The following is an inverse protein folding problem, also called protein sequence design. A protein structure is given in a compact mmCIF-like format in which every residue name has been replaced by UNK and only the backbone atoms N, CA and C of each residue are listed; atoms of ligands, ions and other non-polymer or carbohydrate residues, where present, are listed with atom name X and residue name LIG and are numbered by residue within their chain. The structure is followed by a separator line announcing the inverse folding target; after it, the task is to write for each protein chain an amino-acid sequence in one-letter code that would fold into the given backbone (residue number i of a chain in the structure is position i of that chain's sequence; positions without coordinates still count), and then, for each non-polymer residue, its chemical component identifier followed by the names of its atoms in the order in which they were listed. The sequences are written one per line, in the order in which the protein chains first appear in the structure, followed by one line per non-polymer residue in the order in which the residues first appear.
data_IF_440206538683
#
_entry.id   IF_440206538683
#
_cell.length_a   1.000
_cell.length_b   1.000
_cell.length_c   1.000
_cell.angle_alpha   90.00
_cell.angle_beta   90.00
_cell.angle_gamma   90.00
#
_symmetry.space_group_name_H-M   'P 1'
#
loop_
_entity.id
_entity.type
_entity.pdbx_description
1 polymer ?
#
# COMPACT_ATOMS: atom_id res chain seq x y z
N UNK A 1 11.28 3.41 -16.73
CA UNK A 1 10.21 4.20 -16.79
C UNK A 1 9.09 4.20 -15.37
N UNK A 2 8.93 5.11 -14.88
CA UNK A 2 8.06 5.67 -14.00
C UNK A 2 6.61 5.75 -14.21
N UNK A 3 5.98 5.68 -13.27
CA UNK A 3 4.48 5.70 -13.09
C UNK A 3 4.38 7.41 -12.89
N UNK A 4 4.07 7.66 -14.16
CA UNK A 4 3.36 8.98 -15.22
C UNK A 4 2.33 9.60 -14.61
N UNK A 5 1.36 8.77 -14.88
CA UNK A 5 -0.44 8.74 -14.94
C UNK A 5 -0.29 8.43 -13.62
N UNK A 6 -1.72 8.89 -13.04
CA UNK A 6 -2.98 8.25 -12.22
C UNK A 6 -3.51 6.89 -13.09
N UNK A 7 -3.48 6.69 -14.02
CA UNK A 7 -3.70 5.40 -14.96
C UNK A 7 -2.53 4.32 -14.83
N UNK A 8 -1.60 4.67 -14.59
CA UNK A 8 -0.39 4.23 -14.34
C UNK A 8 -0.52 3.18 -12.97
N UNK A 9 -0.59 4.58 -11.78
CA UNK A 9 -0.89 3.84 -10.75
C UNK A 9 -1.93 2.83 -10.49
N UNK A 10 -2.72 3.55 -10.99
CA UNK A 10 -4.39 2.76 -11.01
C UNK A 10 -4.16 1.18 -11.48
N UNK A 11 -3.23 0.64 -12.41
CA UNK A 11 -3.35 -0.66 -13.04
C UNK A 11 -1.46 -1.09 -12.17
N UNK A 12 -0.98 -0.39 -11.81
CA UNK A 12 -0.18 -1.05 -11.02
C UNK A 12 -0.16 -1.90 -10.10
N UNK A 13 0.93 -3.16 -10.12
CA UNK A 13 0.77 -3.88 -8.63
C UNK A 13 0.46 -2.95 -7.12
N UNK A 14 0.15 -2.96 -5.91
CA UNK A 14 0.54 -2.93 -5.11
C UNK A 14 1.51 -2.82 -4.43
N UNK A 15 2.08 -4.23 -4.55
CA UNK A 15 3.95 -4.51 -4.47
C UNK A 15 4.79 -3.73 -5.41
N UNK A 16 4.63 -3.15 -6.08
CA UNK A 16 5.45 -2.45 -6.97
C UNK A 16 5.30 -0.82 -6.23
N UNK A 17 4.33 -0.75 -5.84
CA UNK A 17 4.13 1.00 -5.13
C UNK A 17 4.94 0.83 -3.65
N UNK A 18 5.15 -0.32 -2.88
CA UNK A 18 5.81 -0.55 -1.83
C UNK A 18 6.90 -0.37 -2.06
N UNK A 19 7.71 -1.18 -3.64
CA UNK A 19 8.72 -1.18 -3.58
C UNK A 19 9.84 -0.01 -3.93
N UNK A 20 8.39 0.99 -4.30
CA UNK A 20 9.23 2.48 -4.40
C UNK A 20 9.97 2.86 -2.72
N UNK A 21 10.83 3.58 -2.81
CA UNK A 21 11.40 4.27 -1.69
C UNK A 21 10.68 5.51 -0.92
N UNK A 22 10.44 5.72 0.28
CA UNK A 22 9.47 6.47 0.90
C UNK A 22 8.25 5.67 0.85
N UNK A 23 7.39 4.99 -0.18
CA UNK A 23 5.96 3.91 0.01
C UNK A 23 6.00 3.26 0.61
N UNK A 24 5.60 3.18 2.32
CA UNK A 24 5.45 1.99 2.92
C UNK A 24 3.86 1.05 2.84
N UNK A 25 3.73 -0.19 3.01
CA UNK A 25 1.89 -0.46 3.12
C UNK A 25 0.80 0.56 3.04
N UNK A 26 1.22 1.07 3.98
CA UNK A 26 -0.17 1.86 4.68
C UNK A 26 -0.62 3.56 3.54
N UNK A 27 0.90 3.90 2.71
CA UNK A 27 1.25 5.02 1.87
C UNK A 27 1.05 3.90 0.53
N UNK A 28 0.57 3.03 0.19
CA UNK A 28 0.27 2.46 -0.96
C UNK A 28 -0.87 1.93 -1.20
N UNK A 29 -1.20 1.48 0.20
CA UNK A 29 -2.74 1.69 0.43
C UNK A 29 -3.74 2.62 -0.04
N UNK A 30 -3.21 3.44 0.79
CA UNK A 30 -3.93 5.31 0.50
C UNK A 30 -3.92 5.67 -0.78
N UNK A 31 -2.87 5.59 -1.63
CA UNK A 31 -2.84 5.70 -3.05
C UNK A 31 -3.67 5.05 -3.90
N UNK A 32 -3.78 3.57 -3.36
CA UNK A 32 -4.77 2.59 -4.21
C UNK A 32 -6.56 2.95 -4.24
N UNK A 33 -6.62 3.74 -2.92
CA UNK A 33 -8.24 3.91 -2.33
C UNK A 33 -8.37 5.18 -3.01
N UNK A 34 -7.66 6.29 -3.08
CA UNK A 34 -7.32 7.65 -4.28
C UNK A 34 -7.69 6.84 -5.18
N UNK A 35 -6.94 6.53 -6.35
CA UNK A 35 -7.13 6.35 -7.10
C UNK A 35 -7.77 5.87 -8.24
N UNK A 36 -8.47 4.71 -6.84
CA UNK A 36 -9.67 3.67 -7.26
C UNK A 36 -8.95 2.23 -8.23
N UNK A 37 -7.59 2.07 -7.92
CA UNK A 37 -7.53 0.77 -8.31
C UNK A 37 -7.91 -0.28 -7.93
N UNK A 38 -7.52 -1.23 -8.52
CA UNK A 38 -7.82 -2.66 -8.72
C UNK A 38 -7.12 -3.28 -7.23
N UNK A 39 -7.42 -4.13 -6.10
CA UNK A 39 -6.37 -4.65 -4.92
C UNK A 39 -7.08 -5.89 -4.67
N UNK A 40 -6.48 -7.22 -5.28
CA UNK A 40 -7.24 -8.36 -4.16
C UNK A 40 -7.63 -8.20 -2.78
N UNK A 41 -8.25 -8.76 -2.48
CA UNK A 41 -9.12 -8.97 -1.54
C UNK A 41 -8.47 -9.48 -0.19
N UNK A 42 -7.48 -10.65 -0.53
CA UNK A 42 -6.28 -11.39 0.72
C UNK A 42 -5.05 -10.19 0.68
N UNK A 43 -5.17 -9.51 -0.53
CA UNK A 43 -3.56 -8.51 -0.39
C UNK A 43 -4.06 -7.12 0.60
N UNK A 44 -5.14 -6.63 0.67
CA UNK A 44 -5.49 -5.88 1.43
C UNK A 44 -6.20 -6.14 2.60
N UNK A 45 -6.32 -7.41 3.11
CA UNK A 45 -6.62 -7.84 4.32
C UNK A 45 -5.15 -8.01 5.09
N UNK A 46 -3.89 -8.60 4.44
CA UNK A 46 -2.45 -8.49 4.85
C UNK A 46 -2.00 -7.55 5.03
N UNK A 47 -2.00 -6.54 4.38
CA UNK A 47 -1.85 -5.32 4.90
C UNK A 47 -2.73 -3.94 5.81
N UNK A 48 -4.00 -4.45 5.92
CA UNK A 48 -4.56 -4.04 7.00
C UNK A 48 -3.69 -4.89 8.73
N UNK A 49 -3.78 -6.32 8.34
CA UNK A 49 -3.03 -7.12 9.37
C UNK A 49 -1.59 -6.28 9.81
N UNK A 50 -0.34 -6.16 8.91
CA UNK A 50 0.34 -5.83 9.07
C UNK A 50 0.88 -4.19 9.91
N UNK A 51 -0.22 -3.42 9.53
CA UNK A 51 0.03 -2.24 10.32
C UNK A 51 -0.42 -2.10 11.19
N UNK A 52 -1.77 -2.95 11.54
CA UNK A 52 -2.18 -3.22 13.15
C UNK A 52 -1.09 -3.77 14.21
N UNK A 53 0.04 -4.80 13.42
CA UNK A 53 1.42 -5.42 14.11
C UNK A 53 2.05 -4.22 14.28
N UNK A 54 2.33 -3.58 13.69
CA UNK A 54 3.42 -2.26 13.61
C UNK A 54 3.16 -1.18 14.67
N UNK A 55 1.46 -1.37 14.81
CA UNK A 55 1.27 -0.19 16.05
C UNK A 55 1.14 -0.66 17.20
N UNK A 56 1.32 -1.79 17.39
CA UNK A 56 1.14 -2.47 18.67
C UNK A 56 2.85 -2.90 19.60
N UNK A 57 4.01 -2.63 19.09
CA UNK A 57 5.11 -2.37 19.39
C UNK A 57 5.36 -1.24 20.25
N UNK A 58 5.16 -0.06 20.59
CA UNK A 58 4.70 0.97 20.78
C UNK A 58 4.56 2.02 22.22
N UNK A 59 4.06 0.75 22.92
CA UNK A 59 3.77 0.63 24.30
C UNK A 59 3.80 -0.53 24.78
N UNK A 60 5.42 -1.00 24.80
CA UNK A 60 6.01 -1.65 26.32
C UNK A 60 7.46 -1.40 26.35
N UNK A 61 7.15 0.02 27.05
CA UNK A 61 8.09 0.56 27.90
C UNK A 61 7.66 1.17 29.13
#
# INVERSE_FOLDING_TARGET
AGYKTIEDIKTAPIEDLMNLPLIGPKVARRIKEQVGGFVKKETWEKLEKEEAWKQKALTEY
#
